data_IF_428331666204
#
_entry.id   IF_428331666204
#
_cell.length_a   1.000
_cell.length_b   1.000
_cell.length_c   1.000
_cell.angle_alpha   90.00
_cell.angle_beta   90.00
_cell.angle_gamma   90.00
#
_symmetry.space_group_name_H-M   'P 1'
#
loop_
_entity.id
_entity.type
_entity.pdbx_description
1 polymer ?
#
# COMPACT_ATOMS: atom_id res chain seq x y z
N UNK A 1 29.20 68.50 31.96
CA UNK A 1 29.96 67.88 30.86
C UNK A 1 29.20 66.61 31.08
N UNK A 2 28.68 66.24 30.10
CA UNK A 2 27.66 64.72 29.85
C UNK A 2 28.34 63.54 30.22
N UNK A 3 28.02 62.22 30.59
CA UNK A 3 28.24 61.83 30.25
C UNK A 3 26.83 60.40 30.03
N UNK A 4 26.53 60.02 28.91
CA UNK A 4 25.62 59.48 28.39
C UNK A 4 25.28 57.88 29.07
N UNK A 5 24.18 57.48 29.06
CA UNK A 5 23.84 55.94 29.59
C UNK A 5 23.88 55.08 28.24
N UNK A 6 24.60 53.74 28.58
CA UNK A 6 24.56 52.61 27.55
C UNK A 6 23.80 52.03 27.77
N UNK A 7 22.61 52.00 27.23
CA UNK A 7 21.48 51.04 26.98
C UNK A 7 22.08 49.66 26.29
N UNK A 8 21.81 48.49 27.05
CA UNK A 8 22.23 47.42 26.45
C UNK A 8 21.11 46.82 26.04
N UNK A 9 21.26 46.63 25.06
CA UNK A 9 19.75 46.40 24.24
C UNK A 9 20.57 44.62 23.91
N UNK A 10 19.87 43.79 24.81
CA UNK A 10 20.29 42.68 24.74
C UNK A 10 19.40 41.91 22.96
N UNK A 11 20.40 41.15 22.53
CA UNK A 11 20.43 40.43 20.86
C UNK A 11 19.44 39.20 21.29
N UNK A 12 18.44 39.30 20.78
CA UNK A 12 17.19 37.82 21.16
C UNK A 12 17.79 37.61 19.81
N UNK A 13 18.51 36.36 19.37
CA UNK A 13 18.22 35.66 18.01
C UNK A 13 16.90 34.30 18.29
N UNK A 14 16.25 34.73 17.90
CA UNK A 14 14.75 34.17 17.30
C UNK A 14 15.78 33.36 16.06
N UNK A 15 16.13 31.69 16.77
CA UNK A 15 16.00 30.83 15.88
C UNK A 15 14.83 30.17 15.15
N UNK A 16 14.82 30.49 13.76
CA UNK A 16 13.95 30.25 13.25
C UNK A 16 14.39 28.56 12.67
N UNK A 17 13.61 27.51 13.36
CA UNK A 17 13.38 26.27 13.10
C UNK A 17 12.99 25.67 11.79
N UNK A 18 13.83 25.43 10.76
CA UNK A 18 13.42 25.13 9.46
C UNK A 18 12.58 23.74 9.82
N UNK A 19 11.36 23.78 9.93
CA UNK A 19 11.12 22.62 10.20
C UNK A 19 10.44 22.15 8.48
N UNK A 20 11.45 21.16 8.38
CA UNK A 20 11.53 20.42 6.72
C UNK A 20 10.05 19.95 6.90
N UNK A 21 9.12 20.34 6.27
CA UNK A 21 8.10 20.16 5.90
C UNK A 21 8.23 18.77 4.53
N UNK A 22 7.80 17.32 5.25
CA UNK A 22 8.28 16.09 4.85
C UNK A 22 7.01 16.86 3.84
N UNK A 23 7.35 16.31 2.54
CA UNK A 23 6.19 16.96 1.65
C UNK A 23 5.50 15.13 1.20
N UNK A 24 4.88 14.17 1.26
CA UNK A 24 4.33 13.05 0.88
C UNK A 24 4.10 13.41 -0.82
N UNK A 25 4.73 12.29 -1.60
CA UNK A 25 4.18 12.33 -2.69
C UNK A 25 2.99 12.89 -3.93
N UNK A 26 3.19 14.07 -4.48
CA UNK A 26 1.85 13.99 -5.22
C UNK A 26 1.43 13.52 -6.10
N UNK A 27 -0.24 13.22 -5.82
CA UNK A 27 -0.66 11.77 -7.09
C UNK A 27 -0.31 12.04 -8.15
N UNK A 28 0.67 13.03 -8.84
CA UNK A 28 1.15 13.20 -9.78
C UNK A 28 2.89 12.77 -10.37
N UNK A 29 3.42 12.41 -9.09
CA UNK A 29 4.75 11.76 -8.88
C UNK A 29 4.59 10.19 -8.79
N UNK A 30 3.32 9.88 -8.37
CA UNK A 30 2.89 8.55 -7.81
C UNK A 30 2.50 7.79 -9.11
N UNK A 31 1.78 8.28 -9.85
CA UNK A 31 1.32 8.14 -11.26
C UNK A 31 1.94 6.99 -12.03
N UNK A 32 3.01 7.57 -12.38
CA UNK A 32 4.00 6.77 -13.11
C UNK A 32 4.52 5.13 -12.86
N UNK A 33 4.43 5.24 -11.34
CA UNK A 33 4.52 4.13 -10.94
C UNK A 33 3.28 2.94 -10.58
N UNK A 34 2.01 3.89 -10.43
CA UNK A 34 0.69 3.15 -10.12
C UNK A 34 0.45 2.33 -11.52
N UNK A 35 0.21 3.15 -13.23
CA UNK A 35 0.41 2.56 -13.80
C UNK A 35 1.14 1.69 -14.65
N UNK A 36 2.94 1.49 -14.59
CA UNK A 36 3.91 0.50 -14.57
C UNK A 36 3.12 -0.75 -13.84
N UNK A 37 2.50 -0.26 -12.55
CA UNK A 37 2.68 -1.62 -11.22
C UNK A 37 1.32 -2.36 -12.32
N UNK A 38 0.13 -1.59 -12.69
CA UNK A 38 -1.01 -2.35 -13.35
C UNK A 38 -0.62 -2.79 -15.05
N UNK A 39 0.45 -2.39 -15.84
CA UNK A 39 0.95 -2.75 -16.98
C UNK A 39 1.75 -4.12 -16.44
N UNK A 40 2.77 -4.46 -15.78
CA UNK A 40 3.12 -5.72 -14.91
C UNK A 40 2.45 -6.58 -15.03
N UNK A 41 0.89 -6.15 -13.68
CA UNK A 41 0.22 -6.99 -13.30
C UNK A 41 -0.82 -7.69 -14.27
N UNK A 42 -1.42 -7.18 -15.43
CA UNK A 42 -2.21 -7.44 -16.23
C UNK A 42 -2.00 -7.28 -17.42
N UNK A 43 -1.12 -7.11 -18.23
CA UNK A 43 -0.63 -7.40 -19.54
C UNK A 43 0.81 -8.15 -19.62
N UNK A 44 1.49 -8.38 -18.74
CA UNK A 44 2.79 -9.71 -19.04
C UNK A 44 2.48 -10.64 -18.12
N UNK A 45 3.70 -11.51 -18.99
CA UNK A 45 2.92 -13.20 -18.68
C UNK A 45 3.23 -13.20 -17.17
N UNK A 46 3.53 -14.50 -16.38
CA UNK A 46 3.91 -14.86 -15.31
C UNK A 46 5.65 -14.85 -15.32
N UNK A 47 6.48 -15.11 -15.89
CA UNK A 47 8.14 -14.50 -16.41
C UNK A 47 8.30 -13.68 -16.25
N UNK A 48 7.73 -12.97 -17.15
CA UNK A 48 8.01 -11.46 -17.40
C UNK A 48 7.54 -10.72 -16.03
N UNK A 49 6.94 -10.74 -15.72
CA UNK A 49 6.53 -9.99 -14.47
C UNK A 49 7.33 -9.95 -13.08
N UNK A 50 7.89 -11.28 -12.59
CA UNK A 50 9.06 -10.99 -11.53
C UNK A 50 9.68 -10.10 -11.86
N UNK A 51 10.60 -9.85 -12.95
CA UNK A 51 11.88 -9.18 -13.16
C UNK A 51 10.87 -7.78 -13.20
N UNK A 52 10.16 -7.75 -13.90
CA UNK A 52 9.73 -6.19 -14.22
C UNK A 52 9.22 -6.08 -13.11
N UNK A 53 8.57 -6.67 -11.92
CA UNK A 53 8.15 -5.56 -10.49
C UNK A 53 9.58 -5.52 -9.60
N UNK A 54 10.27 -6.79 -9.62
CA UNK A 54 12.00 -6.23 -9.39
C UNK A 54 12.41 -5.00 -9.49
N UNK A 55 12.16 -4.72 -10.84
CA UNK A 55 12.76 -2.98 -11.20
C UNK A 55 12.09 -1.93 -11.01
N UNK A 56 10.58 -2.47 -10.89
CA UNK A 56 9.76 -1.34 -10.11
C UNK A 56 10.07 -0.80 -8.75
N UNK A 57 10.01 -1.67 -8.13
CA UNK A 57 10.31 -1.92 -6.58
C UNK A 57 11.79 -0.76 -6.32
N UNK A 58 12.88 -1.53 -6.98
CA UNK A 58 14.18 -0.34 -7.39
C UNK A 58 13.84 0.91 -7.63
N UNK A 59 13.14 1.37 -8.12
CA UNK A 59 12.69 2.51 -8.53
C UNK A 59 12.13 3.29 -7.48
N UNK A 60 11.34 2.80 -6.68
CA UNK A 60 10.61 3.25 -5.63
C UNK A 60 11.24 2.97 -4.74
N UNK A 61 12.25 2.27 -3.85
CA UNK A 61 13.61 2.33 -3.17
C UNK A 61 13.89 3.40 -2.99
N UNK A 62 14.76 3.59 -4.75
CA UNK A 62 15.44 5.41 -4.80
C UNK A 62 14.84 6.11 -4.56
N UNK A 63 13.76 6.33 -4.79
CA UNK A 63 12.47 7.65 -4.84
C UNK A 63 12.44 7.54 -2.78
N UNK A 64 12.54 6.79 -2.37
CA UNK A 64 12.10 6.53 -0.83
C UNK A 64 13.38 6.64 -0.36
N UNK A 65 14.46 6.22 -0.89
CA UNK A 65 15.49 6.62 -0.30
C UNK A 65 16.04 8.93 -0.23
N UNK A 66 15.27 9.23 -1.02
CA UNK A 66 14.77 10.52 -0.87
C UNK A 66 14.21 11.17 0.22
N UNK A 67 13.25 10.52 -0.20
CA UNK A 67 12.00 10.90 1.00
C UNK A 67 11.50 10.22 1.79
N UNK A 68 12.42 9.63 2.90
CA UNK A 68 12.27 8.34 3.45
C UNK A 68 11.01 8.28 4.37
N UNK A 69 10.50 9.06 5.03
CA UNK A 69 9.43 8.96 5.89
C UNK A 69 8.07 9.41 4.82
N UNK A 70 8.05 9.52 3.55
CA UNK A 70 6.77 9.28 2.78
C UNK A 70 5.72 7.98 2.69
N UNK A 71 4.82 7.88 3.68
CA UNK A 71 4.14 6.95 3.47
C UNK A 71 3.48 6.09 1.88
N UNK A 72 3.30 6.80 1.44
CA UNK A 72 2.81 6.45 -0.19
C UNK A 72 3.55 6.27 -0.73
N UNK A 73 5.38 6.03 -1.32
CA UNK A 73 6.31 5.91 -1.43
C UNK A 73 6.52 4.24 -0.36
N UNK A 74 6.10 4.29 0.55
CA UNK A 74 6.15 2.95 1.48
C UNK A 74 4.93 2.13 0.76
N UNK A 75 3.56 2.60 1.18
CA UNK A 75 2.79 1.71 0.12
C UNK A 75 2.84 1.42 -0.91
N UNK A 76 3.33 1.82 -1.96
CA UNK A 76 3.58 1.79 -3.21
C UNK A 76 5.08 0.54 -3.61
N UNK A 77 5.94 0.72 -2.67
CA UNK A 77 7.05 -0.09 -2.71
C UNK A 77 6.84 -1.44 -2.22
N UNK A 78 5.70 -1.36 -0.92
CA UNK A 78 5.10 -2.93 -0.58
C UNK A 78 4.69 -3.07 -0.84
N UNK A 79 3.27 -2.80 -1.85
CA UNK A 79 3.39 -3.25 -2.94
C UNK A 79 3.35 -3.71 -4.19
N UNK A 80 4.30 -3.60 -4.55
CA UNK A 80 5.24 -3.88 -5.55
C UNK A 80 6.14 -5.19 -5.19
N UNK A 81 6.83 -5.13 -4.10
CA UNK A 81 7.25 -6.05 -3.53
C UNK A 81 6.42 -7.64 -3.10
N UNK A 82 5.46 -7.55 -3.02
CA UNK A 82 3.72 -8.36 -2.51
C UNK A 82 4.08 -8.70 -3.83
N UNK A 83 4.02 -8.35 -4.97
CA UNK A 83 3.05 -8.64 -6.50
C UNK A 83 4.54 -9.51 -7.01
N UNK A 84 6.07 -9.11 -6.53
CA UNK A 84 7.22 -9.39 -7.21
C UNK A 84 7.28 -10.73 -6.29
N UNK A 85 6.98 -10.73 -4.94
CA UNK A 85 6.90 -12.59 -4.78
C UNK A 85 5.81 -13.41 -5.06
N UNK A 86 4.85 -12.78 -5.29
CA UNK A 86 3.34 -13.79 -6.02
C UNK A 86 3.85 -14.44 -7.24
N UNK A 87 4.74 -13.54 -8.26
CA UNK A 87 5.25 -13.68 -9.67
C UNK A 87 6.28 -14.92 -9.49
N UNK A 88 7.20 -14.71 -7.98
CA UNK A 88 8.46 -15.13 -8.43
C UNK A 88 8.45 -16.35 -7.74
N UNK A 89 7.16 -16.72 -6.59
CA UNK A 89 7.16 -17.71 -5.78
C UNK A 89 8.72 -18.56 -5.08
N UNK A 90 8.40 -19.44 -4.58
CA UNK A 90 9.58 -20.17 -3.41
C UNK A 90 10.35 -18.81 -2.24
N UNK A 91 11.51 -19.66 -1.95
CA UNK A 91 12.41 -19.33 -1.04
C UNK A 91 12.70 -17.89 -0.94
N UNK A 92 12.88 -16.88 -2.43
CA UNK A 92 12.74 -15.55 -2.31
C UNK A 92 11.53 -15.08 -2.06
N UNK A 93 10.25 -15.38 -2.33
CA UNK A 93 8.98 -14.73 -2.45
C UNK A 93 9.21 -14.25 -0.97
N UNK A 94 9.28 -15.26 0.19
CA UNK A 94 9.66 -14.86 1.44
C UNK A 94 9.84 -13.71 2.31
N UNK A 95 11.34 -13.53 1.46
CA UNK A 95 12.38 -12.01 1.75
C UNK A 95 11.53 -10.86 1.61
N UNK A 96 10.79 -10.93 -0.14
CA UNK A 96 10.28 -10.00 -0.38
C UNK A 96 9.09 -9.45 0.66
N UNK A 97 7.79 -10.23 1.12
CA UNK A 97 6.76 -10.26 1.81
C UNK A 97 6.76 -10.30 2.78
N UNK A 98 8.59 -10.24 3.89
CA UNK A 98 9.14 -9.40 4.67
C UNK A 98 9.22 -8.36 4.66
N UNK A 99 10.14 -7.68 4.03
CA UNK A 99 10.33 -6.39 3.25
C UNK A 99 8.89 -5.34 2.96
N UNK A 100 7.91 -5.63 2.47
CA UNK A 100 6.85 -5.44 1.93
C UNK A 100 5.99 -5.20 3.30
N UNK A 101 6.01 -6.52 4.20
CA UNK A 101 5.36 -6.42 5.29
C UNK A 101 5.84 -4.96 6.57
N UNK A 102 7.10 -4.70 6.64
CA UNK A 102 8.03 -4.12 7.33
C UNK A 102 7.45 -2.61 6.95
N UNK A 103 7.52 -2.23 5.59
CA UNK A 103 7.20 -1.20 4.82
C UNK A 103 5.42 -0.72 4.59
N UNK A 104 4.64 -1.69 4.88
CA UNK A 104 3.02 -1.43 5.21
C UNK A 104 3.05 -1.18 6.96
N UNK A 105 3.87 -1.55 7.45
CA UNK A 105 3.80 -1.22 8.71
C UNK A 105 4.32 -0.08 9.52
N UNK A 106 5.77 0.09 8.83
CA UNK A 106 5.87 2.28 8.74
C UNK A 106 5.28 2.81 8.20
N UNK A 107 4.33 2.45 7.10
CA UNK A 107 3.18 3.27 6.39
C UNK A 107 2.25 3.33 7.24
N UNK A 108 1.50 2.49 8.10
CA UNK A 108 0.61 2.55 8.75
C UNK A 108 0.87 3.31 10.35
N UNK A 109 2.49 3.18 10.69
CA UNK A 109 2.74 4.16 12.32
C UNK A 109 2.52 5.53 11.73
N UNK A 110 2.92 6.19 10.24
CA UNK A 110 3.22 7.62 9.94
C UNK A 110 1.68 7.90 9.39
N UNK A 111 0.94 7.26 8.84
CA UNK A 111 0.05 7.58 8.22
C UNK A 111 -1.21 6.21 8.10
N UNK A 112 -2.09 5.57 8.57
CA UNK A 112 -2.76 4.75 8.51
C UNK A 112 -4.10 4.67 7.59
N UNK A 113 -3.97 6.07 7.36
CA UNK A 113 -5.09 6.69 5.67
C UNK A 113 -4.76 6.90 4.83
N UNK A 114 -3.71 6.73 4.96
CA UNK A 114 -2.61 7.49 3.52
C UNK A 114 -2.94 6.27 2.21
N UNK A 115 -3.05 6.50 1.23
CA UNK A 115 -4.03 6.32 0.18
C UNK A 115 -4.93 5.28 0.29
N UNK A 116 -6.07 6.20 1.30
CA UNK A 116 -7.29 5.29 1.51
C UNK A 116 -7.22 3.88 2.35
N UNK A 117 -6.26 4.03 3.19
CA UNK A 117 -5.99 3.04 4.06
C UNK A 117 -5.50 1.45 3.03
N UNK A 118 -4.92 2.09 2.19
CA UNK A 118 -4.34 0.79 1.13
C UNK A 118 -3.12 -0.14 2.12
N UNK A 119 -1.92 0.47 2.65
CA UNK A 119 -1.26 -0.54 3.51
C UNK A 119 -2.13 -1.20 4.61
N UNK A 120 -3.19 -1.37 4.82
CA UNK A 120 -3.72 -1.87 6.00
C UNK A 120 -4.42 -3.16 5.15
N UNK A 121 -5.00 -2.70 3.78
CA UNK A 121 -5.23 -3.59 2.87
C UNK A 121 -4.64 -5.10 2.40
N UNK A 122 -3.41 -4.14 1.95
CA UNK A 122 -2.31 -5.17 1.56
C UNK A 122 -1.65 -5.89 2.86
N UNK A 123 -1.27 -5.31 3.86
CA UNK A 123 -1.06 -5.92 5.16
C UNK A 123 -2.01 -7.04 5.49
N UNK A 124 -3.29 -6.94 5.49
CA UNK A 124 -4.24 -7.94 5.95
C UNK A 124 -4.04 -8.93 4.66
N UNK A 125 -4.10 -8.91 3.52
CA UNK A 125 -3.43 -9.63 2.94
C UNK A 125 -2.25 -10.34 3.02
N UNK A 126 -1.17 -10.24 3.15
CA UNK A 126 -0.23 -10.32 3.49
C UNK A 126 0.04 -11.58 4.54
N UNK A 127 -0.92 -10.89 5.64
CA UNK A 127 -1.03 -11.68 6.98
C UNK A 127 -1.94 -12.92 6.39
N UNK A 128 -2.34 -12.87 5.45
CA UNK A 128 -3.64 -14.30 5.12
C UNK A 128 -2.75 -15.04 4.17
N UNK A 129 -2.18 -14.81 3.60
CA UNK A 129 -1.44 -15.24 1.96
C UNK A 129 -0.38 -16.47 2.60
N UNK A 130 0.64 -15.52 3.68
CA UNK A 130 1.88 -15.94 4.23
C UNK A 130 1.72 -17.39 5.05
N UNK A 131 2.80 -18.27 5.07
CA UNK A 131 2.61 -18.99 5.70
C UNK A 131 2.98 -18.41 7.44
N UNK A 132 2.25 -19.37 8.07
CA UNK A 132 1.93 -19.10 9.28
C UNK A 132 4.07 -19.51 9.73
N UNK A 133 3.83 -19.18 11.13
CA UNK A 133 5.56 -19.65 11.69
C UNK A 133 5.04 -21.21 11.85
N UNK A 134 6.47 -22.09 11.83
CA UNK A 134 7.92 -20.82 11.85
C UNK A 134 8.45 -20.63 10.64
N UNK A 135 7.89 -20.25 9.70
CA UNK A 135 7.79 -20.49 8.10
C UNK A 135 8.13 -19.19 7.84
N UNK A 136 6.96 -18.38 8.05
CA UNK A 136 6.16 -17.49 8.00
C UNK A 136 5.49 -16.11 8.90
N UNK A 137 5.10 -15.40 8.53
CA UNK A 137 4.16 -13.98 9.63
C UNK A 137 2.69 -14.58 9.65
N UNK A 138 2.24 -15.29 8.76
CA UNK A 138 0.41 -15.58 8.73
C UNK A 138 -0.01 -15.73 9.64
N UNK A 139 -1.13 -14.91 9.91
CA UNK A 139 -2.14 -15.09 10.97
C UNK A 139 -3.05 -14.38 10.45
N UNK A 140 -4.68 -15.36 10.63
CA UNK A 140 -5.91 -14.73 10.19
C UNK A 140 -6.61 -13.84 10.73
N UNK A 141 -5.75 -14.08 12.37
CA UNK A 141 -6.82 -12.99 13.04
C UNK A 141 -6.20 -11.64 13.06
N UNK A 142 -4.80 -11.46 12.52
CA UNK A 142 -4.69 -10.19 12.03
C UNK A 142 -5.21 -10.14 10.90
N UNK A 143 -5.33 -10.32 9.98
CA UNK A 143 -5.70 -10.30 8.98
C UNK A 143 -7.36 -9.74 8.77
N UNK A 144 -7.97 -10.45 9.66
CA UNK A 144 -9.30 -10.20 10.02
C UNK A 144 -9.29 -8.88 10.39
N UNK A 145 -8.81 -8.28 11.36
CA UNK A 145 -8.62 -7.23 11.91
C UNK A 145 -8.35 -6.28 11.04
N UNK A 146 -7.27 -6.38 10.28
CA UNK A 146 -6.72 -5.13 9.37
C UNK A 146 -7.63 -5.11 8.32
N UNK A 147 -8.35 -6.44 7.68
CA UNK A 147 -9.02 -5.32 6.94
C UNK A 147 -10.43 -4.85 7.36
N UNK A 148 -11.16 -5.24 8.68
CA UNK A 148 -11.82 -4.82 9.18
C UNK A 148 -11.55 -3.04 9.18
N UNK A 149 -10.34 -2.61 9.81
CA UNK A 149 -9.96 -1.51 9.88
C UNK A 149 -9.56 -0.80 8.44
N UNK A 150 -8.77 -1.42 7.16
CA UNK A 150 -9.08 -0.57 6.02
C UNK A 150 -10.61 -0.53 5.25
N UNK A 151 -11.55 -1.07 5.57
CA UNK A 151 -13.21 -1.29 5.17
C UNK A 151 -13.71 0.31 6.27
N UNK A 152 -13.11 0.42 6.93
CA UNK A 152 -13.80 1.59 7.92
C UNK A 152 -13.17 2.80 7.39
N UNK A 153 -11.64 3.33 7.05
CA UNK A 153 -10.91 3.88 6.00
C UNK A 153 -11.68 3.99 4.77
N UNK A 154 -12.22 3.10 4.06
CA UNK A 154 -12.16 2.81 2.45
C UNK A 154 -13.21 2.02 1.82
N UNK A 155 -14.87 2.22 2.74
CA UNK A 155 -16.05 1.61 2.76
C UNK A 155 -16.38 1.05 0.82
N UNK A 156 -16.06 1.80 0.31
CA UNK A 156 -16.33 2.05 -0.84
C UNK A 156 -14.98 1.61 -2.21
N UNK A 157 -13.90 1.25 -1.40
CA UNK A 157 -13.08 1.08 -2.52
C UNK A 157 -12.73 -0.27 -3.27
N UNK A 158 -12.29 -0.02 -4.50
CA UNK A 158 -12.42 -1.38 -5.03
C UNK A 158 -11.62 -2.67 -4.47
N UNK A 159 -10.25 -2.04 -4.22
CA UNK A 159 -9.33 -2.66 -3.25
C UNK A 159 -9.71 -3.74 -2.20
N UNK A 160 -10.02 -2.61 -1.05
CA UNK A 160 -10.58 -2.87 0.04
C UNK A 160 -11.44 -4.05 0.18
N UNK A 161 -12.75 -3.58 -1.10
CA UNK A 161 -13.89 -4.24 -0.82
C UNK A 161 -13.45 -5.87 -1.34
N UNK A 162 -12.31 -5.65 -2.67
CA UNK A 162 -12.51 -7.00 -3.33
C UNK A 162 -11.38 -8.23 -2.37
N UNK A 163 -10.08 -7.68 -1.91
CA UNK A 163 -9.67 -8.25 -1.20
C UNK A 163 -9.86 -8.91 0.51
N UNK A 164 -10.85 -8.35 1.22
CA UNK A 164 -11.33 -8.63 1.86
C UNK A 164 -12.63 -9.24 1.16
N UNK A 165 -13.31 -9.43 0.36
CA UNK A 165 -13.98 -10.29 -0.17
C UNK A 165 -13.21 -11.67 -0.51
N UNK A 166 -12.49 -11.78 -1.08
CA UNK A 166 -11.65 -12.88 -1.62
C UNK A 166 -10.64 -14.01 -0.14
N UNK A 167 -10.59 -13.04 0.87
CA UNK A 167 -10.35 -13.69 2.51
C UNK A 167 -11.44 -14.41 2.33
N UNK A 168 -12.92 -13.11 2.69
CA UNK A 168 -14.25 -14.44 2.99
C UNK A 168 -14.24 -15.56 2.02
N UNK A 169 -13.93 -15.58 1.00
CA UNK A 169 -14.16 -16.55 0.11
C UNK A 169 -13.32 -18.01 0.47
N UNK A 170 -12.00 -17.62 0.98
CA UNK A 170 -11.23 -18.61 1.38
C UNK A 170 -11.60 -18.89 2.69
N UNK A 171 -11.90 -18.43 3.73
CA UNK A 171 -12.91 -18.41 4.80
C UNK A 171 -14.21 -19.50 5.11
N UNK A 172 -14.28 -19.67 3.89
CA UNK A 172 -15.74 -20.55 3.62
C UNK A 172 -16.94 -19.29 3.49
N UNK A 173 -16.99 -18.03 3.89
CA UNK A 173 -18.14 -17.49 3.64
C UNK A 173 -18.13 -16.63 2.52
N UNK A 174 -18.85 -17.76 1.72
CA UNK A 174 -19.45 -17.31 0.36
C UNK A 174 -20.42 -16.00 0.12
N UNK A 175 -21.03 -16.18 1.33
CA UNK A 175 -22.16 -15.06 0.90
C UNK A 175 -21.91 -13.85 1.86
N UNK A 176 -20.85 -13.18 2.59
CA UNK A 176 -19.81 -12.46 2.56
C UNK A 176 -19.22 -11.78 1.78
N UNK A 177 -18.59 -12.65 0.96
CA UNK A 177 -17.63 -12.80 -0.09
C UNK A 177 -18.02 -11.82 -1.32
N UNK A 178 -19.60 -12.78 -1.62
CA UNK A 178 -20.44 -11.92 -2.38
C UNK A 178 -20.70 -10.70 -2.56
N UNK A 179 -20.96 -10.46 -1.26
CA UNK A 179 -21.82 -9.03 -0.74
C UNK A 179 -20.55 -7.75 -0.81
N UNK A 180 -19.35 -8.28 -0.50
CA UNK A 180 -17.65 -7.65 -0.57
C UNK A 180 -17.83 -7.17 -2.15
N UNK A 181 -17.68 -8.18 -2.69
CA UNK A 181 -17.17 -8.49 -3.71
C UNK A 181 -17.98 -7.57 -5.09
N UNK A 182 -19.22 -7.64 -4.67
CA UNK A 182 -20.81 -6.60 -5.15
C UNK A 182 -20.57 -4.97 -5.30
N UNK A 183 -19.83 -5.02 -3.57
CA UNK A 183 -19.55 -3.45 -3.46
C UNK A 183 -18.62 -3.17 -3.75
N UNK A 184 -17.25 -3.74 -4.23
CA UNK A 184 -16.02 -3.53 -4.86
C UNK A 184 -16.56 -3.33 -6.57
N UNK A 185 -17.59 -3.59 -7.12
CA UNK A 185 -18.09 -3.26 -8.75
C UNK A 185 -18.45 -2.06 -8.36
N UNK A 186 -19.13 -1.28 -7.73
CA UNK A 186 -19.78 0.18 -7.68
C UNK A 186 -18.56 1.08 -7.07
N UNK A 187 -17.35 1.11 -6.60
CA UNK A 187 -16.43 1.56 -6.82
C UNK A 187 -16.33 2.92 -7.92
N UNK A 188 -16.42 3.85 -7.39
CA UNK A 188 -15.90 4.96 -8.53
C UNK A 188 -14.54 4.71 -9.53
N UNK A 189 -14.58 5.32 -10.91
CA UNK A 189 -13.42 5.10 -11.05
C UNK A 189 -12.42 5.73 -10.42
N UNK A 190 -10.73 5.26 -10.59
CA UNK A 190 -9.87 5.86 -10.29
C UNK A 190 -9.06 6.92 -11.56
N UNK A 191 -9.11 8.49 -11.54
CA UNK A 191 -8.63 9.11 -12.83
C UNK A 191 -6.67 8.33 -13.13
N UNK A 192 -6.55 8.11 -14.32
CA UNK A 192 -5.33 7.45 -14.41
C UNK A 192 -5.10 6.38 -13.99
N UNK A 193 -6.08 5.51 -13.40
CA UNK A 193 -5.95 4.05 -13.24
C UNK A 193 -7.34 2.93 -13.43
N UNK A 194 -7.49 3.67 -14.38
CA UNK A 194 -8.31 3.19 -15.65
C UNK A 194 -7.79 1.03 -15.85
N UNK A 195 -6.67 1.11 -16.56
CA UNK A 195 -6.32 -0.14 -16.43
C UNK A 195 -6.43 -0.93 -15.14
N UNK A 196 -5.87 -0.57 -14.11
CA UNK A 196 -5.91 -1.32 -12.71
C UNK A 196 -7.36 -1.54 -12.32
N UNK A 197 -8.07 -0.62 -12.52
CA UNK A 197 -9.54 -0.99 -12.54
C UNK A 197 -10.55 -1.80 -13.03
N UNK A 198 -10.15 -1.67 -14.45
CA UNK A 198 -10.23 -2.94 -15.56
C UNK A 198 -9.89 -4.44 -15.03
N UNK A 199 -8.49 -4.47 -14.90
CA UNK A 199 -7.95 -5.53 -14.28
C UNK A 199 -8.72 -6.23 -13.33
N UNK A 200 -8.73 -5.52 -11.69
CA UNK A 200 -9.78 -5.63 -11.04
C UNK A 200 -10.91 -6.05 -10.82
N UNK A 201 -11.24 -5.38 -11.53
CA UNK A 201 -13.33 -5.94 -12.09
C UNK A 201 -12.99 -7.44 -12.92
N UNK A 202 -12.07 -7.31 -13.28
CA UNK A 202 -12.21 -8.67 -14.20
C UNK A 202 -11.92 -9.97 -12.76
N UNK A 203 -10.79 -9.74 -12.25
CA UNK A 203 -10.67 -10.77 -11.01
C UNK A 203 -12.06 -10.92 -9.97
N UNK A 204 -12.93 -9.59 -9.95
CA UNK A 204 -13.42 -9.40 -9.14
C UNK A 204 -15.10 -10.22 -10.06
N UNK A 205 -14.76 -10.22 -11.00
CA UNK A 205 -16.26 -10.74 -11.75
C UNK A 205 -15.53 -12.57 -12.25
N UNK A 206 -14.44 -13.31 -11.61
CA UNK A 206 -14.04 -14.26 -12.16
C UNK A 206 -14.26 -14.86 -10.52
N UNK A 207 -14.03 -13.95 -9.35
CA UNK A 207 -14.38 -14.51 -8.37
C UNK A 207 -15.82 -14.95 -7.70
N UNK A 208 -16.42 -13.59 -8.57
CA UNK A 208 -18.10 -13.80 -8.40
C UNK A 208 -18.53 -15.25 -9.13
N UNK A 209 -18.22 -15.57 -10.11
CA UNK A 209 -18.28 -16.88 -10.70
C UNK A 209 -18.07 -18.16 -10.15
N UNK A 210 -16.60 -18.22 -9.47
CA UNK A 210 -16.40 -19.71 -8.75
C UNK A 210 -17.58 -19.02 -7.40
N UNK A 211 -17.56 -18.46 -6.91
CA UNK A 211 -18.80 -18.45 -5.31
C UNK A 211 -20.14 -18.89 -5.85
N UNK A 212 -20.69 -19.40 -7.85
CA UNK A 212 -22.09 -19.72 -7.25
C UNK A 212 -22.38 -20.76 -6.77
#
# INVERSE_FOLDING_TARGET
MNKTPLIRVGLLTLTLGCATMVHAATPEQLLPFQQRWAEIQYELDTDGRAKAFAELASQLEAQRSVTPDDPDLMIWQGITLSSEAGAKGGLGALKLVKQARKLFEQAIDRNPEALQGSALTSLATLYHQVPSWPIGFGNDDKAHELFRQALAVNPNGIDSNYFYGAYLADKGDSAGARARLQQALLASPRPGREQADAGRRSEINQLLQQLR
#
